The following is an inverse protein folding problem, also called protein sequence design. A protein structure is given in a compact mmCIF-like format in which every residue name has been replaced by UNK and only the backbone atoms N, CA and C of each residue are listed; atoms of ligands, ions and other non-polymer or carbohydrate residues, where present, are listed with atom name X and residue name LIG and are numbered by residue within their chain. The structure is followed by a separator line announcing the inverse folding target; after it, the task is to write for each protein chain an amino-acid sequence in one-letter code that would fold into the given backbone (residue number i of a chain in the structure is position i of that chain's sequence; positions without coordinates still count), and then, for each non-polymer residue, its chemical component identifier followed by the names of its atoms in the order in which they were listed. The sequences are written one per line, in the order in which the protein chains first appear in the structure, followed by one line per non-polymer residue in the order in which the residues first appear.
data_IF_127858269083
#
_entry.id   IF_127858269083
#
_cell.length_a   1.000
_cell.length_b   1.000
_cell.length_c   1.000
_cell.angle_alpha   90.00
_cell.angle_beta   90.00
_cell.angle_gamma   90.00
#
_symmetry.space_group_name_H-M   'P 1'
#
loop_
_entity.id
_entity.type
_entity.pdbx_description
1 polymer ?
#
# COMPACT_ATOMS: atom_id res chain seq x y z
N UNK A 1 -42.34 37.52 82.41
CA UNK A 1 -41.72 36.32 82.54
C UNK A 1 -42.66 35.31 81.23
N UNK A 2 -42.76 35.95 80.01
CA UNK A 2 -43.58 35.38 78.70
C UNK A 2 -41.94 35.12 77.89
N UNK A 3 -40.76 35.77 77.92
CA UNK A 3 -39.71 35.86 77.14
C UNK A 3 -38.66 34.57 77.33
N UNK A 4 -38.84 33.70 78.50
CA UNK A 4 -38.42 32.45 78.52
C UNK A 4 -39.07 31.01 78.16
N UNK A 5 -39.79 31.40 78.09
CA UNK A 5 -41.01 30.17 77.59
C UNK A 5 -40.62 29.94 75.99
N UNK A 6 -40.05 31.27 75.42
CA UNK A 6 -40.06 31.38 74.09
C UNK A 6 -38.58 30.58 73.42
N UNK A 7 -37.73 30.78 74.10
CA UNK A 7 -36.38 30.35 74.14
C UNK A 7 -35.86 29.10 74.42
N UNK A 8 -36.87 28.24 75.41
CA UNK A 8 -37.17 27.13 75.92
C UNK A 8 -37.83 26.07 74.42
N UNK A 9 -39.00 27.09 73.77
CA UNK A 9 -39.38 26.34 72.66
C UNK A 9 -38.47 26.29 71.36
N UNK A 10 -38.12 27.54 71.27
CA UNK A 10 -36.71 27.61 69.80
C UNK A 10 -35.73 26.40 69.95
N UNK A 11 -35.78 26.39 71.25
CA UNK A 11 -33.98 25.58 71.40
C UNK A 11 -34.63 24.23 71.49
N UNK A 12 -36.02 23.95 71.57
CA UNK A 12 -35.98 22.11 71.73
C UNK A 12 -36.50 22.31 70.17
N UNK A 13 -37.15 22.95 69.22
CA UNK A 13 -37.23 22.86 68.26
C UNK A 13 -36.28 22.97 66.78
N UNK A 14 -35.16 23.42 67.11
CA UNK A 14 -33.34 23.12 67.02
C UNK A 14 -33.15 21.85 67.53
N UNK A 15 -33.59 21.32 68.91
CA UNK A 15 -32.90 19.96 68.58
C UNK A 15 -33.80 19.10 67.85
N UNK A 16 -34.85 18.89 67.90
CA UNK A 16 -35.50 18.14 67.23
C UNK A 16 -35.53 18.58 65.33
N UNK A 17 -35.37 19.52 64.53
CA UNK A 17 -34.81 19.90 63.75
C UNK A 17 -33.34 18.82 63.61
N UNK A 18 -32.20 19.24 64.70
CA UNK A 18 -31.18 18.63 64.32
C UNK A 18 -30.75 16.87 64.48
N UNK A 19 -32.10 16.68 65.30
CA UNK A 19 -32.23 14.85 65.41
C UNK A 19 -32.95 14.44 64.30
N UNK A 20 -33.81 15.45 63.69
CA UNK A 20 -34.79 14.79 62.11
C UNK A 20 -33.42 14.44 61.21
N UNK A 21 -32.27 15.56 61.22
CA UNK A 21 -31.49 15.26 60.26
C UNK A 21 -30.72 14.38 60.20
N UNK A 22 -30.37 13.41 61.26
CA UNK A 22 -29.48 12.56 61.79
C UNK A 22 -29.85 11.02 61.25
N UNK A 23 -31.26 11.36 60.85
CA UNK A 23 -31.95 9.69 60.63
C UNK A 23 -31.66 9.16 59.65
N UNK A 24 -31.46 10.32 58.35
CA UNK A 24 -31.49 10.00 57.22
C UNK A 24 -29.87 9.32 56.91
N UNK A 25 -29.12 8.55 57.22
CA UNK A 25 -28.07 7.76 56.66
C UNK A 25 -28.40 6.39 57.11
N UNK A 26 -29.10 6.05 56.38
CA UNK A 26 -29.26 4.25 56.14
C UNK A 26 -28.42 3.90 54.93
N UNK A 27 -27.19 3.62 55.54
CA UNK A 27 -25.95 2.85 54.37
C UNK A 27 -27.00 1.78 53.82
N UNK A 28 -27.37 2.37 52.52
CA UNK A 28 -28.09 1.35 51.52
C UNK A 28 -27.42 0.09 50.87
N UNK A 29 -27.88 -0.98 51.66
CA UNK A 29 -27.23 -2.60 51.15
C UNK A 29 -27.24 -2.72 50.04
N UNK A 30 -26.41 -3.00 49.07
CA UNK A 30 -25.87 -3.85 48.13
C UNK A 30 -25.84 -5.27 47.65
N UNK A 31 -26.19 -5.94 46.53
CA UNK A 31 -25.44 -7.11 46.30
C UNK A 31 -24.76 -6.75 45.17
N UNK A 32 -23.58 -7.33 45.14
CA UNK A 32 -22.41 -7.31 44.26
C UNK A 32 -21.91 -8.64 43.50
N UNK A 33 -21.59 -7.99 42.34
CA UNK A 33 -20.83 -8.94 41.32
C UNK A 33 -19.56 -9.10 41.10
N UNK A 34 -18.48 -10.02 40.96
CA UNK A 34 -17.48 -9.88 40.62
C UNK A 34 -17.43 -9.83 39.15
N UNK A 35 -16.70 -9.05 38.37
CA UNK A 35 -16.48 -8.79 37.29
C UNK A 35 -15.37 -10.24 36.97
N UNK A 36 -16.35 -11.09 36.26
CA UNK A 36 -15.26 -12.59 35.63
C UNK A 36 -15.40 -12.83 34.23
N UNK A 37 -14.11 -13.63 34.17
CA UNK A 37 -13.93 -13.93 32.40
C UNK A 37 -15.07 -15.29 32.35
N UNK A 38 -16.18 -15.38 31.19
CA UNK A 38 -16.93 -16.21 30.95
C UNK A 38 -16.20 -16.73 29.58
N UNK A 39 -16.35 -17.84 29.01
CA UNK A 39 -16.69 -18.25 27.80
C UNK A 39 -17.86 -17.69 26.39
N UNK A 40 -17.68 -16.21 25.59
CA UNK A 40 -18.66 -15.44 25.44
C UNK A 40 -18.17 -15.84 23.63
N UNK A 41 -19.48 -15.81 22.84
CA UNK A 41 -18.74 -15.10 21.01
C UNK A 41 -18.13 -14.32 21.12
N UNK A 42 -17.08 -13.93 20.22
CA UNK A 42 -15.87 -13.31 20.61
C UNK A 42 -16.23 -11.97 19.38
N UNK A 43 -16.14 -11.13 20.15
CA UNK A 43 -16.33 -9.64 19.79
C UNK A 43 -15.34 -8.51 19.62
N UNK A 44 -14.85 -7.93 18.84
CA UNK A 44 -13.78 -7.07 18.64
C UNK A 44 -14.41 -5.44 17.93
N UNK A 45 -13.77 -4.80 19.07
CA UNK A 45 -14.41 -2.84 18.92
C UNK A 45 -13.36 -2.32 19.13
N UNK A 46 -12.57 -1.98 17.70
CA UNK A 46 -10.90 -1.36 17.65
C UNK A 46 -11.14 -0.28 16.66
N UNK A 47 -10.58 0.47 17.32
CA UNK A 47 -10.01 1.67 16.19
C UNK A 47 -9.04 0.90 14.90
N UNK A 48 -8.45 0.60 13.90
CA UNK A 48 -8.41 0.22 12.87
C UNK A 48 -7.82 1.63 11.92
N UNK A 49 -6.46 1.38 11.80
CA UNK A 49 -5.30 2.17 10.45
C UNK A 49 -6.37 1.72 9.50
N UNK A 50 -6.71 2.64 8.48
CA UNK A 50 -7.06 2.30 7.18
C UNK A 50 -5.98 2.66 6.30
N UNK A 51 -5.41 1.98 5.54
CA UNK A 51 -4.72 2.27 4.39
C UNK A 51 -5.25 1.48 2.85
N UNK A 52 -4.56 2.41 2.14
CA UNK A 52 -4.79 1.65 0.18
C UNK A 52 -3.84 0.50 0.45
N UNK A 53 -4.98 -0.47 -0.04
CA UNK A 53 -4.13 -2.20 -0.64
C UNK A 53 -2.75 -2.04 -0.80
N UNK A 54 -2.69 -0.99 -2.26
CA UNK A 54 -1.30 -0.73 -2.91
C UNK A 54 -1.24 0.60 -3.23
N UNK A 55 0.07 0.93 -3.25
CA UNK A 55 0.47 2.29 -3.02
C UNK A 55 2.00 2.16 -4.04
N UNK A 56 2.08 2.76 -4.97
CA UNK A 56 3.33 3.21 -5.97
C UNK A 56 3.13 4.79 -5.98
N UNK A 57 4.88 5.00 -5.71
CA UNK A 57 5.59 6.51 -5.73
C UNK A 57 6.06 6.33 -7.39
N UNK A 58 5.63 6.98 -8.45
CA UNK A 58 6.10 7.40 -9.56
C UNK A 58 7.44 8.00 -9.63
N UNK A 59 8.63 7.42 -10.43
CA UNK A 59 9.69 8.27 -10.22
C UNK A 59 10.09 8.58 -12.14
N UNK A 60 10.56 9.28 -12.36
CA UNK A 60 10.84 9.71 -13.67
C UNK A 60 12.50 9.21 -13.22
N UNK A 61 12.78 8.87 -14.75
CA UNK A 61 13.70 8.60 -15.24
C UNK A 61 14.70 9.72 -15.70
N UNK A 62 13.96 10.87 -16.44
CA UNK A 62 14.68 12.04 -17.09
C UNK A 62 14.27 13.15 -16.41
N UNK A 63 15.13 14.05 -16.18
CA UNK A 63 14.67 15.41 -15.74
C UNK A 63 14.26 16.40 -16.64
N UNK A 64 13.37 17.04 -17.10
CA UNK A 64 12.79 18.42 -17.97
C UNK A 64 11.64 18.71 -17.72
N UNK A 65 11.32 19.60 -17.82
CA UNK A 65 9.53 20.35 -18.32
C UNK A 65 8.53 19.28 -18.72
N UNK A 66 7.20 19.26 -17.96
CA UNK A 66 6.35 17.99 -18.05
C UNK A 66 4.97 18.72 -18.91
N UNK A 67 4.31 17.47 -19.90
CA UNK A 67 2.97 18.01 -19.87
C UNK A 67 2.20 16.53 -18.61
N UNK A 68 1.34 17.49 -18.18
CA UNK A 68 0.66 16.11 -17.79
C UNK A 68 -0.78 16.00 -18.05
N UNK A 69 -0.93 14.62 -18.19
CA UNK A 69 -2.05 13.88 -19.06
C UNK A 69 -3.23 13.65 -17.67
N UNK A 70 -3.21 13.90 -16.30
CA UNK A 70 -4.17 13.14 -15.31
C UNK A 70 -3.73 14.63 -14.22
N UNK A 71 -4.68 14.31 -13.33
CA UNK A 71 -4.67 15.83 -12.25
C UNK A 71 -4.69 14.30 -11.11
N UNK A 72 -4.57 15.31 -9.74
CA UNK A 72 -4.96 15.27 -8.50
C UNK A 72 -5.87 14.24 -8.17
N UNK A 73 -6.73 13.21 -7.84
CA UNK A 73 -8.14 12.53 -8.62
C UNK A 73 -8.73 11.64 -8.96
N UNK A 74 -7.44 11.74 -10.47
CA UNK A 74 -7.80 10.79 -11.44
C UNK A 74 -8.11 9.29 -11.12
N UNK A 75 -8.60 8.59 -11.92
CA UNK A 75 -8.28 7.02 -11.48
C UNK A 75 -7.50 7.20 -13.15
N UNK A 76 -6.68 5.91 -12.64
CA UNK A 76 -5.79 5.66 -14.03
C UNK A 76 -5.80 3.75 -13.73
N UNK A 77 -5.08 3.47 -14.92
CA UNK A 77 -5.19 2.18 -15.07
C UNK A 77 -3.62 2.07 -15.27
N UNK A 78 -2.77 0.75 -15.02
CA UNK A 78 -1.54 0.05 -15.54
C UNK A 78 -1.28 0.84 -16.37
N UNK A 79 -0.35 0.98 -16.87
CA UNK A 79 0.48 1.39 -18.14
C UNK A 79 -0.38 2.61 -18.92
N UNK A 80 -0.92 3.40 -18.43
CA UNK A 80 -1.53 4.41 -18.99
C UNK A 80 -0.59 5.46 -18.47
N UNK A 81 -0.37 6.21 -19.31
CA UNK A 81 0.19 7.71 -19.72
C UNK A 81 -0.29 8.86 -18.41
N UNK A 82 0.63 9.29 -17.48
CA UNK A 82 0.52 10.30 -16.89
C UNK A 82 0.81 11.74 -17.06
N UNK A 83 2.37 11.50 -17.51
CA UNK A 83 3.32 12.94 -18.08
C UNK A 83 3.92 12.51 -19.21
N UNK A 84 4.10 13.12 -19.98
CA UNK A 84 5.57 13.37 -20.92
C UNK A 84 6.13 14.30 -20.60
N UNK A 85 7.69 14.32 -20.52
CA UNK A 85 8.91 14.62 -20.71
C UNK A 85 9.11 15.44 -21.83
N UNK A 86 9.49 16.70 -21.72
CA UNK A 86 9.69 17.65 -22.99
C UNK A 86 10.92 16.93 -23.70
N UNK A 87 11.06 16.60 -25.50
CA UNK A 87 11.50 15.65 -25.81
C UNK A 87 12.33 16.61 -27.28
N UNK A 88 11.95 17.69 -27.20
CA UNK A 88 12.28 18.68 -28.04
C UNK A 88 14.08 18.70 -28.35
N UNK A 89 14.71 19.02 -27.37
CA UNK A 89 16.31 18.51 -27.42
C UNK A 89 16.90 17.44 -27.91
N UNK A 90 15.86 16.07 -27.35
CA UNK A 90 16.17 14.45 -27.82
C UNK A 90 16.20 14.20 -29.47
N UNK A 91 15.21 14.97 -29.73
CA UNK A 91 14.35 14.90 -31.49
C UNK A 91 15.55 15.56 -32.00
N UNK A 92 15.85 17.13 -31.88
CA UNK A 92 17.03 17.44 -32.83
C UNK A 92 18.35 16.41 -32.86
N UNK A 93 18.46 16.45 -31.52
CA UNK A 93 20.04 15.18 -31.36
C UNK A 93 19.80 14.37 -32.32
N UNK A 94 18.49 13.40 -32.40
CA UNK A 94 18.52 11.97 -33.02
C UNK A 94 18.47 11.98 -34.38
N UNK A 95 17.76 13.43 -35.07
CA UNK A 95 17.73 14.21 -36.76
C UNK A 95 19.05 14.37 -36.84
N UNK A 96 19.94 15.07 -36.18
CA UNK A 96 21.54 15.20 -36.02
C UNK A 96 22.19 13.85 -36.54
N UNK A 97 22.12 12.91 -35.55
CA UNK A 97 22.43 11.58 -35.27
C UNK A 97 22.42 10.47 -36.61
N UNK A 98 20.93 10.82 -36.99
CA UNK A 98 20.54 10.31 -38.37
C UNK A 98 21.03 10.79 -39.56
N UNK A 99 21.05 12.16 -39.82
CA UNK A 99 21.92 12.83 -40.66
C UNK A 99 24.08 12.38 -40.73
N UNK A 100 24.35 12.61 -39.06
CA UNK A 100 25.80 11.57 -39.20
C UNK A 100 25.53 10.40 -39.97
N UNK A 101 24.80 9.13 -39.53
CA UNK A 101 24.68 7.74 -39.61
C UNK A 101 24.64 7.96 -41.60
N UNK A 102 23.64 8.74 -41.82
CA UNK A 102 23.31 8.79 -43.38
C UNK A 102 24.77 8.88 -44.37
N UNK A 103 25.51 9.79 -43.98
CA UNK A 103 26.95 10.40 -44.20
C UNK A 103 27.87 9.79 -44.46
N UNK A 104 27.82 8.86 -42.88
CA UNK A 104 29.36 8.01 -42.38
C UNK A 104 28.43 6.45 -43.42
N UNK A 105 27.42 6.16 -43.59
CA UNK A 105 26.81 5.38 -44.78
C UNK A 105 27.58 5.33 -45.86
N UNK A 106 27.36 6.70 -46.66
CA UNK A 106 27.55 6.80 -48.00
C UNK A 106 29.02 7.11 -48.28
N UNK A 107 30.09 7.37 -47.29
CA UNK A 107 31.46 7.27 -46.92
C UNK A 107 31.56 5.61 -47.18
N UNK A 108 31.36 4.91 -46.53
CA UNK A 108 31.66 3.42 -46.43
C UNK A 108 30.89 2.75 -47.52
N UNK A 109 30.56 3.59 -48.49
CA UNK A 109 29.97 2.71 -50.06
C UNK A 109 31.29 3.33 -50.76
N UNK A 110 31.39 4.32 -50.68
CA UNK A 110 32.25 4.99 -51.96
C UNK A 110 33.68 4.46 -51.83
N UNK A 111 33.86 4.07 -50.82
CA UNK A 111 35.36 2.92 -50.56
C UNK A 111 35.69 1.63 -50.71
N UNK A 112 33.85 1.10 -51.49
CA UNK A 112 34.43 -0.31 -52.04
C UNK A 112 34.58 0.22 -53.57
N UNK A 113 35.36 0.73 -54.04
CA UNK A 113 35.63 0.45 -55.69
C UNK A 113 36.52 -0.85 -55.90
N UNK A 114 35.86 -1.86 -56.51
CA UNK A 114 36.71 -2.80 -56.90
C UNK A 114 37.26 -2.25 -58.28
N UNK A 115 38.51 -1.72 -58.48
CA UNK A 115 39.04 -1.92 -59.41
C UNK A 115 39.56 -3.39 -60.60
N UNK A 116 38.70 -4.12 -61.07
CA UNK A 116 38.68 -5.07 -61.98
C UNK A 116 40.44 -4.65 -63.03
N UNK A 117 41.43 -4.60 -62.53
CA UNK A 117 42.50 -4.48 -63.62
C UNK A 117 42.44 -5.66 -64.56
N UNK A 118 42.06 -5.69 -65.64
CA UNK A 118 41.64 -6.66 -66.91
C UNK A 118 43.07 -7.00 -67.30
N UNK A 119 43.78 -7.54 -67.01
CA UNK A 119 45.35 -7.94 -67.50
C UNK A 119 44.72 -8.27 -69.15
N UNK A 120 45.54 -7.31 -70.11
CA UNK A 120 45.06 -7.20 -71.42
C UNK A 120 45.95 -8.90 -72.11
N UNK A 121 45.32 -9.85 -72.34
CA UNK A 121 45.90 -10.78 -72.83
C UNK A 121 45.90 -10.81 -74.30
N UNK A 122 47.62 -10.61 -73.81
CA UNK A 122 48.28 -10.35 -75.75
C UNK A 122 47.82 -11.46 -76.24
N UNK A 123 46.80 -11.78 -76.94
CA UNK A 123 46.50 -12.19 -78.24
C UNK A 123 47.43 -13.03 -79.36
N UNK A 124 48.70 -11.96 -79.25
CA UNK A 124 50.17 -12.32 -80.13
C UNK A 124 50.39 -13.04 -79.91
N UNK A 125 51.16 -13.07 -78.32
CA UNK A 125 51.82 -14.23 -77.59
C UNK A 125 51.05 -15.65 -77.24
N UNK A 126 49.92 -15.57 -77.23
CA UNK A 126 48.94 -16.60 -77.12
C UNK A 126 48.91 -17.32 -79.01
N UNK A 127 48.43 -16.87 -79.75
CA UNK A 127 48.77 -17.06 -80.88
C UNK A 127 50.47 -17.54 -81.52
N UNK A 128 51.44 -17.29 -80.85
CA UNK A 128 52.54 -17.87 -81.19
C UNK A 128 52.81 -18.73 -80.18
N UNK A 129 52.44 -18.99 -78.85
CA UNK A 129 52.34 -20.22 -78.17
C UNK A 129 52.00 -21.36 -78.54
N UNK A 130 50.91 -21.22 -79.39
CA UNK A 130 49.76 -21.89 -80.11
C UNK A 130 50.78 -22.73 -81.60
N UNK A 131 51.16 -21.68 -82.54
CA UNK A 131 52.33 -22.13 -83.25
C UNK A 131 53.62 -23.04 -83.04
N UNK A 132 54.28 -22.68 -81.52
CA UNK A 132 55.69 -23.25 -81.26
C UNK A 132 54.78 -24.80 -80.68
N UNK A 133 53.70 -24.94 -80.25
CA UNK A 133 53.02 -26.18 -79.53
C UNK A 133 52.72 -27.16 -80.89
N UNK A 134 52.11 -26.82 -81.94
CA UNK A 134 51.78 -27.27 -83.45
C UNK A 134 53.45 -27.79 -84.09
N UNK A 135 54.21 -27.00 -84.15
CA UNK A 135 55.90 -27.12 -84.44
C UNK A 135 56.14 -28.17 -83.46
N UNK A 136 55.85 -28.53 -82.26
CA UNK A 136 56.79 -29.88 -81.59
C UNK A 136 57.51 -28.72 -80.54
N UNK A 137 57.29 -27.49 -80.98
CA UNK A 137 59.08 -26.91 -79.99
C UNK A 137 58.87 -26.94 -78.66
N UNK A 138 57.11 -26.46 -78.03
CA UNK A 138 56.43 -26.65 -76.29
C UNK A 138 55.80 -27.88 -76.32
N UNK A 139 55.64 -28.08 -75.02
CA UNK A 139 54.70 -29.31 -74.81
C UNK A 139 53.20 -28.95 -74.57
N UNK A 140 52.46 -29.50 -74.37
CA UNK A 140 51.05 -29.36 -73.89
C UNK A 140 50.96 -28.73 -72.78
N UNK A 141 51.71 -29.47 -71.89
CA UNK A 141 51.91 -28.46 -70.57
C UNK A 141 52.60 -27.43 -70.30
N UNK A 142 53.29 -27.14 -71.22
CA UNK A 142 53.98 -25.43 -71.30
C UNK A 142 53.00 -24.47 -72.02
N UNK A 143 52.42 -25.26 -72.95
CA UNK A 143 51.27 -23.94 -73.30
C UNK A 143 50.22 -23.84 -72.65
N UNK A 144 49.65 -25.32 -71.32
CA UNK A 144 48.82 -24.86 -70.43
C UNK A 144 49.02 -23.36 -69.90
N UNK A 145 50.45 -23.94 -69.35
CA UNK A 145 51.51 -22.66 -68.44
C UNK A 145 50.58 -21.34 -68.80
N UNK A 146 50.88 -21.29 -70.38
CA UNK A 146 51.04 -19.69 -70.70
C UNK A 146 49.57 -19.29 -70.67
N UNK A 147 48.70 -20.21 -71.53
CA UNK A 147 47.35 -20.34 -71.01
C UNK A 147 46.67 -19.30 -69.66
N UNK A 148 47.16 -20.27 -69.24
CA UNK A 148 47.36 -20.32 -67.49
C UNK A 148 47.40 -18.74 -67.52
N UNK A 149 48.71 -18.53 -67.31
CA UNK A 149 49.11 -16.97 -66.82
C UNK A 149 48.87 -15.84 -68.11
N UNK A 150 48.33 -16.06 -69.52
CA UNK A 150 47.42 -14.82 -69.64
C UNK A 150 45.73 -15.06 -69.52
N UNK A 151 45.23 -15.80 -68.78
CA UNK A 151 43.72 -15.39 -67.99
C UNK A 151 44.01 -14.36 -67.66
N UNK A 152 43.03 -13.59 -67.29
CA UNK A 152 42.90 -12.64 -66.41
C UNK A 152 42.68 -12.67 -64.78
N UNK A 153 43.76 -12.21 -64.31
CA UNK A 153 43.69 -12.71 -62.58
C UNK A 153 43.04 -12.18 -62.18
N UNK A 154 41.84 -12.15 -61.81
CA UNK A 154 40.80 -10.69 -60.84
C UNK A 154 41.77 -10.80 -59.69
N UNK A 155 42.47 -9.95 -59.97
CA UNK A 155 42.90 -9.24 -57.70
C UNK A 155 42.12 -8.19 -57.75
N UNK A 156 41.52 -8.78 -56.57
CA UNK A 156 40.74 -7.94 -55.58
C UNK A 156 41.24 -7.24 -55.16
N UNK A 157 41.59 -6.27 -54.94
CA UNK A 157 42.50 -5.79 -53.97
C UNK A 157 41.03 -4.73 -53.24
N UNK A 158 40.56 -5.44 -52.08
CA UNK A 158 40.07 -4.98 -51.33
C UNK A 158 40.99 -4.10 -50.02
N UNK A 159 40.72 -2.74 -50.67
CA UNK A 159 40.79 -1.22 -50.06
C UNK A 159 40.24 -1.43 -48.45
N UNK A 160 40.63 -2.13 -47.37
CA UNK A 160 40.01 -2.05 -46.35
C UNK A 160 40.09 -0.51 -45.92
N UNK A 161 38.96 -0.18 -45.99
CA UNK A 161 38.16 1.13 -45.45
C UNK A 161 38.04 0.64 -43.66
N UNK A 162 39.10 0.38 -42.88
CA UNK A 162 39.01 -0.42 -41.53
C UNK A 162 38.29 0.81 -40.38
N UNK A 163 37.85 1.88 -41.06
CA UNK A 163 37.39 3.06 -40.08
C UNK A 163 36.18 3.29 -40.38
N UNK A 164 35.36 3.20 -41.51
CA UNK A 164 33.87 3.46 -41.31
C UNK A 164 32.66 2.81 -40.84
N UNK A 165 33.20 0.85 -40.73
CA UNK A 165 32.24 0.61 -40.19
C UNK A 165 32.05 0.77 -38.55
N UNK A 166 33.42 0.78 -38.10
CA UNK A 166 33.77 1.03 -36.29
C UNK A 166 32.63 2.57 -36.49
N UNK A 167 32.65 3.89 -37.57
CA UNK A 167 31.98 4.93 -37.09
C UNK A 167 30.38 4.59 -37.34
N UNK A 168 29.62 4.08 -38.06
CA UNK A 168 28.60 3.73 -38.23
C UNK A 168 27.85 3.04 -36.88
N UNK A 169 28.67 2.17 -36.75
CA UNK A 169 27.99 1.29 -35.15
C UNK A 169 28.14 2.09 -33.97
N UNK A 170 29.40 3.09 -33.91
CA UNK A 170 29.25 4.02 -32.92
C UNK A 170 27.77 4.85 -32.84
N UNK A 171 27.35 5.69 -33.84
CA UNK A 171 26.32 6.27 -34.24
C UNK A 171 25.35 5.46 -34.09
N UNK A 172 24.99 4.11 -34.49
CA UNK A 172 23.91 3.51 -34.38
C UNK A 172 23.32 3.58 -32.70
N UNK A 173 24.78 3.37 -31.86
CA UNK A 173 24.81 2.85 -30.18
C UNK A 173 24.03 4.19 -30.06
N UNK A 174 24.86 5.27 -30.37
CA UNK A 174 24.18 6.61 -29.97
C UNK A 174 23.08 6.99 -30.23
N UNK A 175 22.18 6.26 -31.76
CA UNK A 175 21.27 6.99 -31.38
C UNK A 175 19.88 5.95 -30.89
N UNK A 176 20.18 4.69 -30.89
CA UNK A 176 19.91 3.55 -29.68
C UNK A 176 19.37 4.16 -28.43
N UNK A 177 21.17 4.58 -27.55
CA UNK A 177 20.94 5.65 -26.51
C UNK A 177 19.40 6.86 -26.15
N UNK A 178 19.65 7.50 -27.44
CA UNK A 178 18.41 8.37 -26.95
C UNK A 178 17.52 8.40 -27.85
N UNK A 179 17.01 7.10 -28.28
CA UNK A 179 15.85 6.36 -28.67
C UNK A 179 14.99 5.94 -27.41
N UNK A 180 16.04 5.43 -26.70
CA UNK A 180 16.06 4.86 -25.00
C UNK A 180 15.44 5.73 -24.37
N UNK A 181 16.06 6.64 -24.14
CA UNK A 181 15.76 8.14 -23.62
C UNK A 181 14.41 8.74 -23.95
N UNK A 182 14.25 9.00 -25.24
CA UNK A 182 13.04 9.05 -25.48
C UNK A 182 11.57 8.62 -25.48
N UNK A 183 11.94 6.90 -25.26
CA UNK A 183 11.34 5.84 -24.71
C UNK A 183 10.66 6.43 -23.08
N UNK A 184 11.77 6.33 -22.56
CA UNK A 184 11.88 6.86 -21.12
C UNK A 184 10.80 8.31 -20.64
N UNK A 185 10.94 9.02 -21.65
CA UNK A 185 10.10 10.31 -21.97
C UNK A 185 8.77 9.73 -21.19
N UNK A 186 8.24 9.21 -21.53
CA UNK A 186 6.67 8.75 -21.43
C UNK A 186 5.94 8.18 -19.64
N UNK A 187 6.26 9.04 -18.53
CA UNK A 187 5.76 8.27 -17.61
C UNK A 187 4.67 7.95 -16.98
N UNK A 188 4.68 6.27 -17.45
CA UNK A 188 3.25 5.73 -16.96
C UNK A 188 2.96 5.27 -15.76
N UNK A 189 1.71 4.92 -15.30
CA UNK A 189 1.26 4.15 -14.29
C UNK A 189 1.90 2.87 -13.72
N UNK A 190 2.36 2.61 -13.16
CA UNK A 190 3.01 1.40 -12.76
C UNK A 190 1.44 0.46 -11.75
N UNK A 191 0.91 0.85 -11.59
CA UNK A 191 -0.46 -0.09 -11.00
C UNK A 191 -1.35 0.99 -11.09
N UNK A 192 -3.05 0.26 -10.95
CA UNK A 192 -4.22 1.05 -11.24
C UNK A 192 -4.30 1.39 -10.13
N UNK A 193 -5.10 2.71 -9.90
CA UNK A 193 -5.41 3.50 -8.79
C UNK A 193 -5.62 4.94 -9.02
N UNK A 194 -6.12 5.77 -7.86
CA UNK A 194 -6.20 7.24 -7.87
C UNK A 194 -4.94 7.44 -7.78
N UNK A 195 -4.66 8.95 -8.48
CA UNK A 195 -3.43 9.45 -8.31
C UNK A 195 -4.08 10.89 -7.00
N UNK A 196 -3.68 10.20 -6.31
CA UNK A 196 -3.48 11.25 -5.00
C UNK A 196 -2.50 12.31 -4.61
N UNK A 197 -1.79 12.16 -5.21
CA UNK A 197 -0.19 13.46 -5.32
C UNK A 197 0.32 13.71 -6.58
N UNK A 198 0.15 14.72 -6.80
CA UNK A 198 1.60 15.19 -7.47
C UNK A 198 2.52 16.29 -6.87
N UNK A 199 3.62 15.80 -7.17
CA UNK A 199 4.68 16.45 -6.24
C UNK A 199 5.68 17.49 -7.64
N UNK A 200 5.77 18.68 -7.00
CA UNK A 200 6.13 20.11 -8.44
C UNK A 200 5.45 20.58 -9.11
N UNK A 201 3.93 19.88 -8.76
CA UNK A 201 3.00 20.68 -9.72
C UNK A 201 3.20 22.27 -10.55
N UNK A 202 3.84 22.92 -9.69
CA UNK A 202 3.72 24.43 -9.61
C UNK A 202 4.95 24.74 -10.78
N UNK A 203 5.81 23.72 -10.87
CA UNK A 203 6.91 23.67 -11.47
C UNK A 203 6.57 23.43 -12.83
N UNK A 204 5.90 22.20 -13.12
CA UNK A 204 5.85 21.85 -14.21
C UNK A 204 7.24 20.93 -14.90
N UNK A 205 7.85 20.36 -13.74
CA UNK A 205 8.95 19.64 -14.09
C UNK A 205 9.25 18.08 -13.24
N UNK A 206 9.46 17.50 -14.29
CA UNK A 206 9.96 15.77 -13.60
C UNK A 206 11.57 16.04 -13.10
N UNK A 207 12.05 15.50 -12.06
CA UNK A 207 13.06 15.52 -12.01
C UNK A 207 13.50 13.57 -11.68
N UNK A 208 14.55 13.44 -12.35
CA UNK A 208 14.84 12.16 -12.67
C UNK A 208 15.66 11.73 -11.03
N UNK A 209 14.62 10.32 -10.62
CA UNK A 209 15.15 9.33 -9.21
C UNK A 209 14.23 10.03 -8.34
N UNK A 210 13.47 11.72 -8.23
CA UNK A 210 12.79 11.79 -7.34
C UNK A 210 11.12 11.86 -7.44
N UNK A 211 10.32 11.27 -6.72
CA UNK A 211 8.87 11.72 -6.32
C UNK A 211 8.58 12.06 -7.08
N UNK A 212 7.91 11.95 -7.64
CA UNK A 212 6.68 13.02 -9.10
C UNK A 212 5.22 12.54 -9.09
N UNK A 213 5.03 11.81 -8.83
CA UNK A 213 3.44 11.48 -8.48
C UNK A 213 3.27 9.95 -7.34
N UNK A 214 2.10 10.12 -6.81
CA UNK A 214 1.77 8.83 -5.66
C UNK A 214 0.51 8.72 -6.22
N UNK A 215 0.34 7.49 -6.73
CA UNK A 215 -1.01 6.37 -7.12
C UNK A 215 -1.00 5.49 -5.91
N UNK A 216 -2.55 5.54 -5.61
CA UNK A 216 -3.20 4.21 -4.38
C UNK A 216 -4.20 3.47 -5.10
N UNK A 217 -4.40 2.41 -5.30
CA UNK A 217 -5.57 1.67 -4.66
C UNK A 217 -6.66 1.70 -3.76
N UNK A 218 -7.83 3.00 -4.19
CA UNK A 218 -8.50 3.16 -3.16
C UNK A 218 -9.44 2.18 -3.36
N UNK A 219 -9.71 1.12 -3.83
CA UNK A 219 -10.58 0.27 -3.82
C UNK A 219 -10.01 -1.21 -3.85
N UNK A 220 -9.67 -2.19 -3.03
CA UNK A 220 -10.54 -2.28 -1.63
C UNK A 220 -9.57 -1.34 -0.96
N UNK A 221 -10.27 -0.93 0.49
CA UNK A 221 -9.61 -0.65 1.37
C UNK A 221 -8.88 -1.50 2.45
N UNK A 222 -7.80 -1.45 3.28
CA UNK A 222 -7.52 -2.21 4.58
C UNK A 222 -7.27 -1.81 5.40
N UNK A 223 -8.23 -1.93 6.88
CA UNK A 223 -8.39 -1.61 8.03
C UNK A 223 -7.04 -2.87 8.75
N UNK A 224 -6.40 -2.05 9.21
CA UNK A 224 -5.49 -2.98 10.24
C UNK A 224 -5.11 -2.59 11.22
N UNK A 225 -5.30 -3.36 12.53
CA UNK A 225 -5.62 -3.26 13.62
C UNK A 225 -4.55 -4.62 14.47
N UNK A 226 -4.16 -4.00 15.62
CA UNK A 226 -3.35 -5.21 16.87
C UNK A 226 -4.91 -5.74 17.59
N UNK A 227 -4.62 -7.20 17.94
CA UNK A 227 -5.10 -7.75 18.51
C UNK A 227 -4.46 -8.77 19.47
N UNK A 228 -5.30 -9.13 21.11
CA UNK A 228 -4.52 -10.06 21.29
C UNK A 228 -4.48 -11.14 20.97
N UNK A 229 -3.69 -11.74 21.22
CA UNK A 229 -3.24 -13.20 20.48
C UNK A 229 -3.86 -14.39 20.47
N UNK A 230 -4.74 -14.37 21.79
CA UNK A 230 -5.29 -15.36 22.07
C UNK A 230 -6.61 -15.21 20.79
N UNK A 231 -7.20 -14.18 21.28
CA UNK A 231 -8.59 -13.52 20.11
C UNK A 231 -8.30 -13.77 18.72
N UNK A 232 -6.74 -13.52 18.33
CA UNK A 232 -6.27 -13.84 17.07
C UNK A 232 -6.28 -14.88 16.64
N UNK A 233 -5.65 -16.20 17.80
CA UNK A 233 -5.92 -17.51 17.13
C UNK A 233 -7.24 -17.91 16.99
N UNK A 234 -8.22 -17.64 17.66
CA UNK A 234 -9.41 -17.98 17.35
C UNK A 234 -10.10 -17.68 16.43
N UNK A 235 -9.84 -16.31 15.93
CA UNK A 235 -10.18 -15.54 14.27
C UNK A 235 -9.66 -16.61 13.25
N UNK A 236 -8.33 -16.76 13.47
CA UNK A 236 -7.79 -17.86 12.06
C UNK A 236 -8.21 -19.31 11.76
N UNK A 237 -9.26 -19.80 12.58
CA UNK A 237 -9.70 -20.94 12.53
C UNK A 237 -10.76 -20.76 11.51
N UNK A 238 -11.16 -22.35 10.76
CA UNK A 238 -12.01 -22.20 9.71
C UNK A 238 -13.06 -21.72 10.34
N UNK A 239 -13.29 -22.79 11.59
CA UNK A 239 -14.72 -22.47 12.35
C UNK A 239 -15.35 -20.66 12.46
N UNK A 240 -14.39 -20.08 13.04
CA UNK A 240 -14.16 -19.07 13.11
C UNK A 240 -14.90 -17.86 11.75
N UNK A 241 -14.73 -18.36 10.70
CA UNK A 241 -14.46 -17.76 9.43
C UNK A 241 -16.15 -18.39 9.02
N UNK A 242 -16.72 -18.85 9.29
CA UNK A 242 -18.11 -19.21 9.06
C UNK A 242 -19.01 -18.61 9.90
N UNK A 243 -20.02 -17.65 9.74
CA UNK A 243 -20.59 -16.65 10.07
C UNK A 243 -20.13 -15.69 10.84
N UNK A 244 -18.60 -15.34 10.40
CA UNK A 244 -18.19 -13.94 11.01
C UNK A 244 -18.48 -12.74 10.00
N UNK A 245 -19.06 -11.56 11.21
CA UNK A 245 -19.34 -10.92 10.05
C UNK A 245 -18.07 -9.46 10.54
N UNK A 246 -17.63 -9.03 9.64
CA UNK A 246 -16.81 -7.45 9.82
C UNK A 246 -17.24 -6.50 8.91
N UNK A 247 -17.03 -5.43 10.08
CA UNK A 247 -18.12 -4.30 9.41
C UNK A 247 -17.10 -3.19 10.02
N UNK A 248 -16.85 -1.92 9.11
CA UNK A 248 -15.92 -0.86 9.58
C UNK A 248 -17.28 0.54 9.79
N UNK A 249 -17.01 0.87 10.54
CA UNK A 249 -17.64 1.97 11.24
C UNK A 249 -17.33 3.77 10.36
N UNK A 250 -18.11 4.12 9.60
CA UNK A 250 -17.97 5.04 8.96
C UNK A 250 -19.18 5.79 8.73
N UNK A 251 -18.88 6.89 10.29
CA UNK A 251 -20.30 7.95 10.78
C UNK A 251 -21.14 7.15 10.98
N UNK A 252 -22.00 7.31 10.55
CA UNK A 252 -23.25 6.64 10.40
C UNK A 252 -23.76 5.40 9.98
N UNK A 253 -22.62 4.63 8.91
CA UNK A 253 -22.90 3.91 7.90
C UNK A 253 -21.68 2.75 8.59
N UNK A 254 -22.46 1.10 8.56
CA UNK A 254 -21.68 0.40 8.52
C UNK A 254 -21.34 -0.11 6.87
N UNK A 255 -19.93 -0.32 6.53
CA UNK A 255 -19.32 -1.59 5.82
C UNK A 255 -19.08 -2.36 5.98
N UNK A 256 -19.80 -3.47 4.99
CA UNK A 256 -19.06 -4.91 5.23
C UNK A 256 -17.52 -4.82 4.38
N UNK A 257 -17.26 -5.84 5.41
CA UNK A 257 -15.74 -6.30 5.07
C UNK A 257 -15.28 -7.64 5.15
N UNK A 258 -14.04 -8.36 4.56
CA UNK A 258 -13.96 -9.52 4.93
C UNK A 258 -12.69 -9.20 5.51
N UNK A 259 -12.23 -10.50 6.52
CA UNK A 259 -10.73 -10.50 7.27
C UNK A 259 -9.76 -11.32 6.44
N UNK A 260 -8.60 -10.98 6.17
CA UNK A 260 -7.62 -11.56 4.74
C UNK A 260 -6.98 -11.96 5.49
N UNK A 261 -6.19 -11.07 6.67
CA UNK A 261 -4.98 -11.69 7.26
C UNK A 261 -5.24 -11.95 8.78
N UNK A 262 -4.86 -12.65 9.43
CA UNK A 262 -4.42 -12.65 10.56
C UNK A 262 -3.12 -13.37 10.87
N UNK A 263 -2.33 -12.68 11.52
CA UNK A 263 -0.63 -12.76 11.68
C UNK A 263 -0.23 -13.88 12.86
N UNK A 264 -0.49 -14.87 12.87
CA UNK A 264 -0.27 -16.31 13.42
C UNK A 264 0.79 -16.36 13.89
N UNK A 265 2.12 -16.32 12.82
CA UNK A 265 3.63 -16.52 12.93
C UNK A 265 4.04 -15.83 13.79
N UNK A 266 3.94 -14.83 14.66
CA UNK A 266 4.21 -14.22 15.56
C UNK A 266 5.11 -15.17 16.37
N UNK A 267 5.90 -15.00 17.39
CA UNK A 267 6.11 -15.86 19.04
C UNK A 267 5.13 -15.88 19.70
N UNK A 268 5.10 -16.47 20.72
CA UNK A 268 4.43 -17.10 21.55
C UNK A 268 4.74 -15.83 22.55
N UNK A 269 5.77 -15.23 22.59
CA UNK A 269 6.07 -13.85 23.26
C UNK A 269 5.42 -12.41 22.84
N UNK A 270 5.11 -12.65 21.63
CA UNK A 270 4.19 -11.42 21.22
C UNK A 270 2.41 -11.49 21.88
N UNK A 271 2.27 -10.55 22.82
CA UNK A 271 1.24 -10.61 23.23
C UNK A 271 0.03 -10.24 22.56
N UNK A 272 0.10 -9.40 20.97
CA UNK A 272 -0.57 -8.58 20.20
C UNK A 272 -0.50 -8.62 18.74
N UNK A 273 -0.97 -9.37 17.98
CA UNK A 273 -0.90 -10.01 16.71
C UNK A 273 -1.84 -8.96 15.70
N UNK A 274 -1.02 -8.57 14.50
CA UNK A 274 -1.68 -7.81 13.54
C UNK A 274 -3.21 -8.94 12.82
N UNK A 275 -4.04 -7.83 12.54
CA UNK A 275 -4.99 -8.60 11.77
C UNK A 275 -5.22 -7.29 10.85
N UNK A 276 -5.62 -7.74 9.11
CA UNK A 276 -6.21 -6.76 8.68
C UNK A 276 -7.45 -7.46 7.91
N UNK A 277 -8.57 -6.33 7.69
CA UNK A 277 -9.35 -7.02 7.11
C UNK A 277 -9.66 -5.49 5.60
N UNK A 278 -10.14 -6.26 4.42
CA UNK A 278 -10.31 -5.47 3.25
C UNK A 278 -12.15 -4.97 2.80
N UNK A 279 -11.83 -3.95 3.00
CA UNK A 279 -13.37 -3.33 2.61
C UNK A 279 -13.33 -3.16 1.23
N UNK A 280 -14.53 -2.85 0.38
CA UNK A 280 -14.94 -2.09 -0.77
C UNK A 280 -15.31 -0.69 -0.71
N UNK A 281 -14.49 0.13 -1.07
CA UNK A 281 -14.56 1.50 -1.04
C UNK A 281 -14.99 2.54 -2.58
N UNK A 282 -16.05 1.53 -3.42
CA UNK A 282 -15.92 2.39 -4.36
C UNK A 282 -17.06 3.63 -4.41
N UNK A 283 -17.54 3.92 -3.41
CA UNK A 283 -18.18 5.45 -3.36
C UNK A 283 -17.45 6.57 -2.55
N UNK A 284 -15.86 5.87 -2.35
CA UNK A 284 -15.26 6.56 -1.96
C UNK A 284 -15.19 7.06 -0.64
N UNK A 285 -16.04 6.27 0.44
CA UNK A 285 -16.59 7.20 2.14
C UNK A 285 -15.14 7.21 2.90
N UNK A 286 -14.39 5.63 2.69
CA UNK A 286 -13.36 5.14 3.72
C UNK A 286 -12.17 6.32 2.69
N UNK A 287 -10.81 7.01 3.69
CA UNK A 287 -10.10 7.52 3.47
C UNK A 287 -8.37 7.27 3.85
N UNK A 288 -7.63 6.70 2.54
CA UNK A 288 -6.15 6.50 3.75
C UNK A 288 -6.15 7.37 4.38
N UNK A 289 -5.04 6.61 5.57
CA UNK A 289 -4.43 6.88 6.56
C UNK A 289 -5.26 7.83 8.20
N UNK A 290 -6.61 7.30 8.01
CA UNK A 290 -7.40 7.98 8.53
C UNK A 290 -8.41 6.24 9.38
N UNK A 291 -8.34 6.87 10.69
CA UNK A 291 -8.75 5.38 11.52
C UNK A 291 -10.04 5.55 11.84
N UNK A 292 -11.06 4.38 11.68
CA UNK A 292 -11.81 4.31 12.03
C UNK A 292 -12.67 2.51 12.62
N UNK A 293 -13.64 2.88 13.59
CA UNK A 293 -13.72 1.39 13.96
C UNK A 293 -14.64 0.22 13.52
N UNK A 294 -13.38 -0.63 12.98
CA UNK A 294 -13.57 -1.88 13.15
C UNK A 294 -14.49 -2.85 14.23
N UNK A 295 -15.18 -3.77 13.60
CA UNK A 295 -16.29 -4.37 14.67
C UNK A 295 -15.52 -5.69 13.50
N UNK A 296 -15.40 -6.83 14.21
CA UNK A 296 -15.28 -8.57 14.12
C UNK A 296 -16.38 -9.04 15.06
N UNK A 297 -17.53 -9.41 14.59
CA UNK A 297 -18.02 -10.80 15.50
C UNK A 297 -17.73 -12.13 15.00
N UNK A 298 -17.69 -12.96 15.71
CA UNK A 298 -17.59 -14.65 15.12
C UNK A 298 -18.53 -15.49 16.35
N UNK A 299 -18.84 -16.36 16.18
CA UNK A 299 -19.43 -17.65 16.63
C UNK A 299 -18.19 -18.43 17.37
N UNK A 300 -17.06 -18.19 17.32
CA UNK A 300 -16.02 -18.54 18.12
C UNK A 300 -16.08 -18.16 19.58
N UNK A 301 -15.89 -18.74 20.84
CA UNK A 301 -16.21 -18.31 21.92
C UNK A 301 -14.74 -18.41 22.52
N UNK A 302 -14.82 -16.80 22.94
CA UNK A 302 -13.49 -16.70 23.61
C UNK A 302 -14.07 -16.15 25.29
N UNK A 303 -12.66 -15.88 26.26
CA UNK A 303 -12.87 -15.49 27.28
C UNK A 303 -12.61 -13.78 27.39
N UNK A 304 -13.83 -13.52 27.97
CA UNK A 304 -14.32 -11.97 27.45
C UNK A 304 -15.05 -11.86 29.34
N UNK A 305 -14.78 -10.53 29.53
CA UNK A 305 -15.17 -10.21 31.00
C UNK A 305 -16.46 -9.65 30.88
N UNK A 306 -17.39 -10.15 31.73
CA UNK A 306 -18.58 -10.08 31.86
C UNK A 306 -18.97 -10.21 33.25
N UNK A 307 -20.06 -8.71 32.94
CA UNK A 307 -21.15 -8.38 34.11
C UNK A 307 -22.35 -9.18 33.84
N UNK A 308 -23.69 -8.82 35.14
CA UNK A 308 -24.89 -9.41 34.84
C UNK A 308 -25.77 -7.99 33.93
N UNK A 309 -26.56 -8.45 32.64
CA UNK A 309 -26.78 -7.00 32.35
C UNK A 309 -27.95 -6.52 33.24
N UNK A 310 -28.33 -6.95 34.14
CA UNK A 310 -28.98 -5.76 35.07
C UNK A 310 -28.09 -4.83 35.46
N UNK A 311 -26.76 -5.15 35.64
CA UNK A 311 -25.66 -3.94 36.08
C UNK A 311 -25.06 -3.13 35.26
N UNK A 312 -25.67 -2.98 34.28
CA UNK A 312 -25.33 -2.41 33.02
C UNK A 312 -26.31 -1.39 32.99
N UNK A 313 -26.03 0.45 33.09
CA UNK A 313 -26.92 1.44 33.48
C UNK A 313 -26.70 2.22 32.12
N UNK A 314 -27.92 2.99 31.46
CA UNK A 314 -27.55 3.90 30.43
C UNK A 314 -27.82 5.41 30.72
N UNK A 315 -26.76 6.35 30.97
CA UNK A 315 -27.69 7.61 31.00
C UNK A 315 -27.60 8.86 29.42
N UNK A 316 -27.24 10.13 29.52
CA UNK A 316 -26.88 10.51 28.18
C UNK A 316 -25.50 10.53 27.78
N UNK A 317 -25.03 10.05 28.45
CA UNK A 317 -23.36 10.45 28.24
C UNK A 317 -22.45 8.59 28.23
N UNK A 318 -24.03 7.64 27.68
CA UNK A 318 -23.32 6.52 27.48
C UNK A 318 -23.52 5.07 28.84
N UNK A 319 -23.24 3.51 28.54
CA UNK A 319 -23.36 2.76 29.49
C UNK A 319 -22.29 2.96 30.52
N UNK A 320 -22.90 3.02 31.51
CA UNK A 320 -22.03 2.66 33.23
C UNK A 320 -22.27 1.70 34.15
N UNK A 321 -21.48 1.76 34.50
CA UNK A 321 -21.94 0.37 35.90
C UNK A 321 -21.37 1.08 36.96
N UNK A 322 -21.90 0.55 38.40
CA UNK A 322 -21.78 1.27 39.63
C UNK A 322 -20.55 0.25 40.20
N UNK A 323 -19.67 0.55 40.31
CA UNK A 323 -18.27 -0.32 41.54
C UNK A 323 -18.32 -0.09 42.82
N UNK A 324 -18.28 -1.28 43.17
CA UNK A 324 -17.97 -1.11 44.58
C UNK A 324 -16.03 -1.03 44.95
N UNK A 325 -15.52 0.21 45.62
CA UNK A 325 -14.31 0.19 45.82
C UNK A 325 -14.15 -0.80 47.21
N UNK A 326 -12.93 -0.80 47.24
CA UNK A 326 -12.47 -1.67 48.88
C UNK A 326 -12.26 -0.94 49.66
N UNK A 327 -13.41 0.63 50.03
CA UNK A 327 -13.49 1.45 51.40
C UNK A 327 -14.99 0.95 51.27
N UNK A 328 -15.75 0.12 50.46
CA UNK A 328 -17.20 0.37 50.77
C UNK A 328 -17.70 1.51 50.06
N UNK A 329 -17.62 2.49 49.03
CA UNK A 329 -17.75 3.16 48.40
C UNK A 329 -18.16 2.89 47.15
N UNK A 330 -19.10 3.70 46.61
CA UNK A 330 -19.68 3.82 44.92
C UNK A 330 -18.82 4.38 44.29
N UNK A 331 -17.96 3.54 43.12
CA UNK A 331 -17.43 4.34 42.00
C UNK A 331 -18.36 4.37 41.07
N UNK A 332 -18.38 4.84 39.86
CA UNK A 332 -18.70 5.09 38.34
C UNK A 332 -18.03 5.04 37.09
N UNK A 333 -18.24 3.80 36.43
CA UNK A 333 -17.24 3.63 35.52
C UNK A 333 -18.14 3.73 34.24
N UNK A 334 -17.87 4.69 33.40
CA UNK A 334 -18.26 4.41 31.72
C UNK A 334 -17.83 3.04 31.15
N UNK A 335 -18.17 1.93 30.63
CA UNK A 335 -18.20 1.02 29.93
C UNK A 335 -18.39 0.77 28.37
N UNK A 336 -17.65 -0.03 28.04
CA UNK A 336 -18.21 -0.26 26.51
C UNK A 336 -18.61 -1.71 26.75
N UNK A 337 -20.14 -1.81 26.14
CA UNK A 337 -20.54 -3.37 25.82
C UNK A 337 -20.43 -3.84 24.81
N UNK A 338 -20.21 -5.27 25.05
CA UNK A 338 -20.22 -5.88 23.50
C UNK A 338 -21.38 -6.90 23.51
N UNK A 339 -21.37 -7.89 22.85
CA UNK A 339 -22.90 -8.78 22.99
C UNK A 339 -23.24 -9.28 24.46
N UNK A 340 -24.36 -9.56 24.66
CA UNK A 340 -25.04 -9.89 25.73
C UNK A 340 -25.71 -11.39 25.74
N UNK A 341 -24.99 -12.25 26.42
CA UNK A 341 -25.39 -14.46 26.01
C UNK A 341 -26.17 -14.52 27.20
N UNK A 342 -27.30 -14.94 27.31
CA UNK A 342 -28.53 -14.85 28.21
C UNK A 342 -28.31 -13.66 29.55
N UNK A 343 -28.21 -13.62 30.78
CA UNK A 343 -28.06 -13.16 31.37
C UNK A 343 -26.49 -11.87 31.70
N UNK A 344 -26.05 -12.34 30.86
CA UNK A 344 -24.54 -11.89 30.90
C UNK A 344 -24.30 -10.79 29.47
N UNK A 345 -23.45 -9.72 29.94
CA UNK A 345 -23.10 -9.17 28.77
C UNK A 345 -21.88 -8.69 29.01
N UNK A 346 -20.82 -9.17 28.11
CA UNK A 346 -19.25 -9.20 27.66
C UNK A 346 -19.22 -7.53 27.83
N UNK A 347 -18.06 -7.05 28.30
CA UNK A 347 -17.49 -5.68 28.74
C UNK A 347 -15.97 -5.43 27.78
N UNK A 348 -16.31 -4.59 26.77
CA UNK A 348 -14.81 -4.33 25.82
C UNK A 348 -14.16 -3.70 26.52
N UNK A 349 -14.51 -2.81 27.30
CA UNK A 349 -13.46 -1.65 28.34
C UNK A 349 -14.33 -0.75 29.58
N UNK A 350 -13.49 -0.48 30.06
CA UNK A 350 -13.94 0.32 31.64
C UNK A 350 -13.81 -0.72 32.54
N UNK A 351 -13.84 -1.85 32.74
CA UNK A 351 -13.48 -2.58 33.49
C UNK A 351 -12.19 -3.60 34.15
N UNK A 352 -12.00 -4.08 35.09
CA UNK A 352 -10.71 -5.09 35.45
C UNK A 352 -11.22 -6.64 36.01
N UNK A 353 -10.94 -7.55 35.65
CA UNK A 353 -10.86 -8.49 36.33
C UNK A 353 -10.94 -8.18 38.11
N UNK A 354 -12.24 -9.50 38.46
CA UNK A 354 -12.14 -8.49 40.06
C UNK A 354 -12.68 -7.35 40.82
N UNK A 355 -13.23 -6.29 39.84
CA UNK A 355 -13.37 -5.39 39.80
C UNK A 355 -15.51 -5.95 40.20
N UNK A 356 -15.71 -5.38 41.72
CA UNK A 356 -17.22 -5.99 41.77
C UNK A 356 -18.52 -4.87 42.01
N UNK A 357 -19.05 -5.15 40.63
CA UNK A 357 -20.15 -4.47 40.27
C UNK A 357 -21.47 -4.81 41.03
N UNK A 358 -21.82 -3.56 41.14
CA UNK A 358 -23.35 -3.47 41.85
C UNK A 358 -24.51 -4.36 40.77
N UNK A 359 -24.96 -5.35 41.55
CA UNK A 359 -26.14 -5.32 41.11
C UNK A 359 -27.71 -5.40 41.51
N UNK A 360 -27.79 -4.04 42.37
CA UNK A 360 -28.24 -3.41 43.01
C UNK A 360 -29.46 -2.88 42.11
N UNK A 361 -30.79 -2.65 42.20
CA UNK A 361 -31.44 -1.34 41.43
C UNK A 361 -31.37 -0.51 42.03
N UNK A 362 -31.23 1.02 41.26
CA UNK A 362 -31.26 2.24 42.43
C UNK A 362 -30.34 3.04 41.51
N UNK A 363 -30.33 4.14 42.17
CA UNK A 363 -29.26 5.45 41.97
C UNK A 363 -28.37 5.46 42.91
N UNK A 364 -27.14 5.47 42.75
CA UNK A 364 -26.20 5.74 43.47
C UNK A 364 -25.65 6.67 43.09
N UNK A 365 -24.79 7.56 43.65
CA UNK A 365 -23.78 9.49 43.79
C UNK A 365 -22.69 8.66 44.20
N UNK A 366 -21.98 8.97 42.89
CA UNK A 366 -20.35 8.70 43.62
C UNK A 366 -19.57 8.96 44.94
N UNK A 367 -18.99 7.99 45.48
CA UNK A 367 -18.59 8.10 46.73
C UNK A 367 -19.54 8.03 47.97
N UNK A 368 -20.72 7.33 47.32
CA UNK A 368 -21.79 7.29 48.59
C UNK A 368 -20.96 5.69 49.53
N UNK A 369 -21.12 5.94 50.43
CA UNK A 369 -20.60 4.61 51.46
C UNK A 369 -22.29 3.57 51.35
N UNK A 370 -21.86 2.94 51.40
CA UNK A 370 -22.77 1.12 50.82
C UNK A 370 -22.93 0.07 51.70
N UNK A 371 -23.17 -0.74 52.33
CA UNK A 371 -23.13 -1.95 52.87
C UNK A 371 -23.53 -3.22 52.22
N UNK A 372 -22.54 -3.99 52.11
CA UNK A 372 -22.86 -5.59 51.13
C UNK A 372 -23.85 -5.96 51.95
#
# INVERSE_FOLDING_TARGET
MKINRLCSVIAMLSVMIMVLAIAGCGTKTVSVTDVTYKDMPLQIHNDANVTALNKATVMPTLTGQVVYAVKVGDQVQQGQTLATVDTAALQQQLASLQGQLAQAQSQSYATSVTTTTAASVDSAQLAQAQKMREAGMITQKEYDRIVERSQPQTTTVTTGGGGGGANVAAIEAQIAQVSAQMAASTIVAPIAGTVTAIYNEDRQMAIADRPFMMIQQTTPMVASLSIPRDAAMKLGTPEAKNGMKVLLKVAEQELPGELTYVDITQPETVPSVLVKATFNNDKGLIKAGEFYTLVIESNVKAKMLTVPSKAVRENSDGKYVYVLTENNTVDVRVVEVGITEGDDVAIISGLNAGDKVITTDGTFVLGESVKL
#
